data_IF_227996031845
#
_entry.id   IF_227996031845
#
_cell.length_a   1.000
_cell.length_b   1.000
_cell.length_c   1.000
_cell.angle_alpha   90.00
_cell.angle_beta   90.00
_cell.angle_gamma   90.00
#
_symmetry.space_group_name_H-M   'P 1'
#
loop_
_entity.id
_entity.type
_entity.pdbx_description
1 polymer ?
#
# COMPACT_ATOMS: atom_id res chain seq x y z
N UNK A 1 -7.60 6.17 23.81
CA UNK A 1 -6.38 5.36 23.29
C UNK A 1 -6.40 4.22 22.73
N UNK A 2 -7.05 3.29 22.66
CA UNK A 2 -7.45 1.92 22.05
C UNK A 2 -8.36 2.43 20.59
N UNK A 3 -9.46 3.07 20.93
CA UNK A 3 -10.02 3.61 19.87
C UNK A 3 -9.17 4.38 18.74
N UNK A 4 -8.42 5.19 18.92
CA UNK A 4 -7.28 5.82 18.41
C UNK A 4 -6.35 5.01 17.25
N UNK A 5 -5.84 3.60 18.44
CA UNK A 5 -5.05 3.05 17.62
C UNK A 5 -6.00 2.22 16.51
N UNK A 6 -6.96 1.56 17.14
CA UNK A 6 -8.24 0.86 16.17
C UNK A 6 -8.49 1.77 14.40
N UNK A 7 -8.56 3.00 14.73
CA UNK A 7 -8.95 3.85 13.21
C UNK A 7 -7.21 3.44 12.43
N UNK A 8 -6.47 3.79 13.34
CA UNK A 8 -5.35 3.98 12.12
C UNK A 8 -5.11 2.26 12.19
N UNK A 9 -5.32 1.65 12.49
CA UNK A 9 -4.99 0.24 12.09
C UNK A 9 -5.74 0.01 10.71
N UNK A 10 -7.10 0.19 11.10
CA UNK A 10 -7.83 0.29 9.72
C UNK A 10 -7.37 0.74 8.78
N UNK A 11 -6.98 2.48 8.81
CA UNK A 11 -6.43 3.96 8.16
C UNK A 11 -5.64 2.84 7.43
N UNK A 12 -4.74 2.29 8.09
CA UNK A 12 -3.54 1.01 7.34
C UNK A 12 -3.90 0.01 6.80
N UNK A 13 -4.97 -0.74 6.69
CA UNK A 13 -5.61 -1.65 6.24
C UNK A 13 -5.36 -1.30 4.98
N UNK A 14 -6.67 -0.01 5.14
CA UNK A 14 -6.83 0.51 3.48
C UNK A 14 -5.58 1.09 2.53
N UNK A 15 -4.60 1.73 3.13
CA UNK A 15 -3.38 2.39 2.42
C UNK A 15 -2.66 0.70 1.57
N UNK A 16 -2.64 -0.02 2.49
CA UNK A 16 -1.94 -1.88 2.59
C UNK A 16 -2.94 -2.01 1.27
N UNK A 17 -4.11 -1.74 0.84
CA UNK A 17 -4.98 -2.63 -0.21
C UNK A 17 -5.03 -1.37 -1.28
N UNK A 18 -4.85 -0.23 -1.33
CA UNK A 18 -4.50 0.75 -2.16
C UNK A 18 -3.34 0.46 -2.85
N UNK A 19 -1.81 0.46 -1.71
CA UNK A 19 -0.74 -0.34 -2.54
C UNK A 19 -0.74 -1.67 -3.51
N UNK A 20 -1.47 -1.96 -2.90
CA UNK A 20 -1.88 -3.30 -4.15
C UNK A 20 -2.37 -3.34 -5.58
N UNK A 21 -3.64 -2.66 -5.21
CA UNK A 21 -3.93 -2.03 -6.25
C UNK A 21 -3.31 -1.42 -7.16
N UNK A 22 -2.16 -0.31 -6.66
CA UNK A 22 -0.77 0.38 -7.46
C UNK A 22 -0.21 -0.22 -8.12
N UNK A 23 0.42 -1.91 -7.32
CA UNK A 23 1.33 -2.66 -7.64
C UNK A 23 1.30 -3.12 -9.09
N UNK A 24 -0.39 -3.94 -8.71
CA UNK A 24 -1.19 -4.70 -9.76
C UNK A 24 -1.44 -3.78 -11.06
N UNK A 25 -1.33 -2.33 -10.92
CA UNK A 25 -1.61 -1.38 -12.05
C UNK A 25 -0.52 -1.35 -12.98
N UNK A 26 1.22 -1.65 -12.12
CA UNK A 26 2.40 -1.20 -12.33
C UNK A 26 2.86 -2.63 -13.08
N UNK A 27 2.19 -4.00 -12.40
CA UNK A 27 2.41 -5.09 -13.89
C UNK A 27 1.91 -4.50 -14.72
N UNK A 28 0.34 -4.50 -14.71
CA UNK A 28 0.03 -4.08 -16.10
C UNK A 28 0.57 -3.29 -17.35
N UNK A 29 0.73 -1.94 -16.52
CA UNK A 29 1.53 -0.99 -17.09
C UNK A 29 3.24 -1.58 -17.72
N UNK A 30 3.51 -2.42 -17.21
CA UNK A 30 4.99 -3.26 -17.65
C UNK A 30 4.30 -3.91 -19.00
N UNK A 31 3.48 -4.92 -19.21
CA UNK A 31 2.84 -5.52 -20.11
C UNK A 31 2.72 -4.51 -21.23
N UNK A 32 1.56 -3.50 -21.20
CA UNK A 32 1.43 -2.52 -22.10
C UNK A 32 2.83 -1.90 -22.81
N UNK A 33 3.68 -1.54 -21.52
CA UNK A 33 5.05 -1.42 -22.61
C UNK A 33 5.79 -2.51 -23.43
N UNK A 34 5.47 -3.74 -23.20
CA UNK A 34 5.65 -5.43 -23.76
C UNK A 34 5.30 -4.96 -25.34
N UNK A 35 4.19 -4.98 -25.00
CA UNK A 35 3.66 -4.89 -26.47
C UNK A 35 3.09 -4.00 -27.23
N UNK A 36 4.24 -2.85 -27.07
CA UNK A 36 4.18 -1.44 -28.16
C UNK A 36 5.44 -2.12 -29.09
N UNK A 37 5.95 -3.57 -28.66
CA UNK A 37 7.18 -3.93 -29.92
C UNK A 37 7.90 -2.82 -30.41
N UNK A 38 8.43 -1.93 -29.15
CA UNK A 38 9.33 -1.01 -29.71
C UNK A 38 9.21 -0.18 -30.61
N UNK A 39 7.62 0.27 -30.79
CA UNK A 39 7.05 1.27 -32.05
C UNK A 39 7.48 2.46 -31.12
N UNK A 40 8.15 3.61 -32.00
CA UNK A 40 9.15 4.94 -31.45
C UNK A 40 8.06 5.82 -31.30
N UNK A 41 7.87 6.51 -29.95
CA UNK A 41 7.06 7.69 -29.29
C UNK A 41 5.32 7.08 -29.25
N UNK A 42 5.60 5.76 -29.26
CA UNK A 42 3.93 5.28 -28.97
C UNK A 42 3.93 5.28 -27.37
N UNK A 43 5.19 5.34 -26.64
CA UNK A 43 4.84 5.60 -25.10
C UNK A 43 5.21 7.13 -24.57
N UNK A 44 4.34 7.73 -23.84
CA UNK A 44 4.37 8.46 -23.32
C UNK A 44 4.19 8.64 -22.04
N UNK A 45 5.36 9.16 -20.71
CA UNK A 45 5.03 9.62 -18.97
C UNK A 45 4.26 10.75 -18.86
N UNK A 46 3.06 10.58 -18.02
CA UNK A 46 2.37 11.68 -18.36
C UNK A 46 3.13 12.25 -16.18
N UNK A 47 3.77 13.38 -16.36
CA UNK A 47 4.23 13.71 -15.06
C UNK A 47 4.01 14.96 -14.90
N UNK A 48 3.17 15.09 -13.75
CA UNK A 48 2.80 16.49 -13.16
C UNK A 48 1.29 16.82 -14.29
N UNK A 49 1.92 17.90 -14.84
CA UNK A 49 0.53 18.52 -16.44
C UNK A 49 1.32 18.27 -17.75
N UNK A 50 2.71 17.29 -18.32
CA UNK A 50 3.47 17.28 -19.06
C UNK A 50 3.01 15.76 -19.98
N UNK A 51 3.10 15.38 -20.71
CA UNK A 51 3.38 14.21 -21.04
C UNK A 51 4.40 13.95 -22.33
N UNK A 52 5.54 13.29 -21.91
CA UNK A 52 6.69 13.20 -22.50
C UNK A 52 6.88 11.62 -22.98
N UNK A 53 7.08 11.81 -24.81
CA UNK A 53 8.22 10.72 -25.24
C UNK A 53 8.94 9.95 -24.58
N UNK A 54 8.67 8.39 -24.81
CA UNK A 54 9.89 8.02 -23.73
C UNK A 54 10.78 6.79 -24.77
N UNK A 55 11.50 6.41 -23.97
CA UNK A 55 11.84 4.78 -24.95
C UNK A 55 10.98 3.82 -24.40
N UNK A 56 11.18 2.58 -24.73
CA UNK A 56 10.58 1.34 -24.19
C UNK A 56 11.76 1.43 -22.80
N UNK A 57 13.38 0.80 -22.88
CA UNK A 57 14.01 1.23 -22.19
C UNK A 57 13.80 2.26 -21.51
N UNK A 58 13.50 3.27 -21.19
CA UNK A 58 13.21 4.61 -19.92
C UNK A 58 11.95 3.90 -19.59
N UNK A 59 11.08 3.94 -20.17
CA UNK A 59 9.70 3.63 -19.50
C UNK A 59 9.70 2.26 -18.81
N UNK A 60 9.90 1.02 -18.85
CA UNK A 60 10.39 -0.16 -18.20
C UNK A 60 11.14 0.12 -17.48
N UNK A 61 12.43 0.75 -17.56
CA UNK A 61 13.57 1.37 -16.05
C UNK A 61 12.42 2.00 -15.02
N UNK A 62 11.61 2.79 -15.76
CA UNK A 62 10.77 4.04 -14.66
C UNK A 62 9.81 3.09 -13.59
N UNK A 63 9.03 2.36 -14.49
CA UNK A 63 8.09 1.20 -13.97
C UNK A 63 8.71 0.22 -12.81
N UNK A 64 9.88 -0.18 -13.52
CA UNK A 64 10.79 -1.23 -12.22
C UNK A 64 10.98 -0.54 -11.04
N UNK A 65 11.58 0.61 -11.41
CA UNK A 65 11.81 1.43 -10.39
C UNK A 65 10.78 1.49 -9.29
N UNK A 66 9.71 2.00 -9.68
CA UNK A 66 8.58 2.29 -9.29
C UNK A 66 7.98 1.29 -8.35
N UNK A 67 7.91 -0.11 -8.93
CA UNK A 67 7.45 -1.37 -8.29
C UNK A 67 8.15 -1.58 -7.53
N UNK A 68 9.52 -1.28 -7.22
CA UNK A 68 10.60 -1.20 -5.94
C UNK A 68 10.30 -0.74 -4.81
N UNK A 69 9.79 0.40 -5.37
CA UNK A 69 9.41 1.75 -4.03
C UNK A 69 8.33 1.56 -3.50
N UNK A 70 7.26 1.11 -4.55
CA UNK A 70 6.05 0.73 -4.10
C UNK A 70 6.17 -0.76 -2.78
N UNK A 71 6.89 -1.43 -3.47
CA UNK A 71 6.95 -3.14 -2.51
C UNK A 71 7.62 -2.33 -1.41
N UNK A 72 8.49 -2.02 -1.70
CA UNK A 72 9.25 -1.37 -0.25
C UNK A 72 7.96 -0.92 0.76
N UNK A 73 7.60 0.29 0.33
CA UNK A 73 6.33 0.81 0.98
C UNK A 73 5.21 -0.12 1.83
N UNK A 74 5.05 -1.01 0.85
CA UNK A 74 3.88 -2.10 1.63
C UNK A 74 4.62 -3.37 2.32
N UNK A 75 5.97 -3.30 2.57
CA UNK A 75 6.64 -4.20 3.29
C UNK A 75 6.79 -3.48 4.69
N UNK A 76 7.47 -2.19 4.76
CA UNK A 76 7.61 -1.16 5.63
C UNK A 76 6.07 -0.92 6.42
N UNK A 77 4.85 -0.88 5.52
CA UNK A 77 3.31 -0.66 6.13
C UNK A 77 3.14 -2.07 6.78
N UNK A 78 3.09 -3.19 5.89
CA UNK A 78 2.95 -4.72 6.79
C UNK A 78 3.51 -4.77 7.99
N UNK A 79 5.15 -4.46 8.47
CA UNK A 79 5.42 -4.72 9.79
C UNK A 79 5.07 -3.88 10.53
N UNK A 80 4.64 -2.29 10.52
CA UNK A 80 3.82 -1.62 10.95
C UNK A 80 2.94 -1.77 11.60
N UNK A 81 1.74 -2.34 10.50
CA UNK A 81 0.83 -3.13 10.73
C UNK A 81 0.36 -4.44 12.09
N UNK A 82 1.53 -5.16 11.86
CA UNK A 82 1.66 -6.25 12.93
C UNK A 82 2.21 -5.34 13.84
N UNK A 83 3.08 -4.75 14.01
CA UNK A 83 3.36 -3.87 15.53
C UNK A 83 1.73 -3.13 16.35
N UNK A 84 1.17 -2.65 15.39
CA UNK A 84 0.01 -2.37 15.42
C UNK A 84 -1.13 -3.23 16.32
N UNK A 85 -1.07 -4.38 15.41
CA UNK A 85 -2.03 -5.37 16.33
C UNK A 85 -1.25 -6.29 17.99
N UNK A 86 -0.48 -6.21 17.79
CA UNK A 86 0.31 -6.50 19.04
C UNK A 86 0.21 -5.40 20.14
N UNK A 87 0.53 -4.18 19.89
CA UNK A 87 -0.04 -3.25 21.02
C UNK A 87 -1.58 -3.11 20.89
N UNK A 88 -2.16 -3.05 20.01
CA UNK A 88 -3.62 -3.51 20.23
C UNK A 88 -4.13 -4.99 20.97
N UNK A 89 -3.58 -6.25 20.99
CA UNK A 89 -4.35 -7.10 21.56
C UNK A 89 -3.64 -7.24 23.00
N UNK A 90 -2.16 -6.15 23.25
CA UNK A 90 -1.93 -6.12 25.06
C UNK A 90 -2.23 -5.46 25.15
N UNK A 91 -3.07 -4.22 24.53
CA UNK A 91 -3.87 -3.31 25.37
C UNK A 91 -5.74 -3.21 25.62
N UNK A 92 -5.74 -4.46 25.07
CA UNK A 92 -6.83 -4.96 24.78
C UNK A 92 -6.82 -5.75 26.44
N UNK A 93 -6.00 -6.48 26.47
CA UNK A 93 -5.92 -7.51 28.17
C UNK A 93 -5.56 -6.78 29.00
N UNK A 94 -4.85 -5.74 28.69
CA UNK A 94 -4.66 -4.74 30.21
C UNK A 94 -6.37 -4.34 30.53
N UNK A 95 -6.99 -3.14 29.57
CA UNK A 95 -8.20 -2.90 29.87
C UNK A 95 -9.08 -3.60 30.48
N UNK A 96 -9.57 -5.01 29.86
CA UNK A 96 -10.57 -6.48 30.31
C UNK A 96 -9.39 -6.52 31.95
N UNK A 97 -8.38 -6.71 32.36
CA UNK A 97 -8.30 -6.85 33.48
C UNK A 97 -8.32 -5.68 34.35
N UNK A 98 -8.14 -5.04 33.91
CA UNK A 98 -8.72 -3.71 34.95
C UNK A 98 -10.30 -3.22 35.07
N UNK A 99 -10.91 -3.32 33.88
CA UNK A 99 -12.29 -3.07 33.91
C UNK A 99 -13.53 -4.60 33.89
N UNK A 100 -13.02 -5.33 33.61
CA UNK A 100 -13.91 -6.55 33.77
C UNK A 100 -14.56 -6.44 32.58
N UNK A 101 -16.41 -7.08 32.85
CA UNK A 101 -17.38 -7.02 31.88
C UNK A 101 -18.01 -5.65 32.09
N UNK A 102 -17.77 -4.54 32.52
CA UNK A 102 -18.06 -2.81 32.46
C UNK A 102 -17.59 -2.60 30.88
N UNK A 103 -16.93 -2.71 30.72
CA UNK A 103 -16.08 -2.98 28.65
C UNK A 103 -16.84 -3.79 27.71
N UNK A 104 -16.85 -3.37 26.72
CA UNK A 104 -16.76 -4.49 25.38
C UNK A 104 -15.75 -3.57 24.10
N UNK A 105 -15.21 -4.40 23.68
CA UNK A 105 -14.01 -4.48 23.00
C UNK A 105 -14.14 -4.56 22.03
N UNK A 106 -14.83 -5.97 21.52
CA UNK A 106 -15.07 -6.56 20.23
C UNK A 106 -15.65 -6.23 18.96
N UNK A 107 -15.02 -6.44 17.68
CA UNK A 107 -15.34 -5.38 16.99
C UNK A 107 -16.37 -5.76 16.12
N UNK A 108 -17.69 -5.28 16.27
CA UNK A 108 -19.03 -5.46 15.02
C UNK A 108 -18.23 -5.93 13.62
N UNK A 109 -18.56 -7.52 13.32
CA UNK A 109 -18.25 -7.58 11.73
C UNK A 109 -18.92 -7.45 11.16
#
# INVERSE_FOLDING_TARGET
>A
MFSKLNMKYHDMQEDITKLKEELENLVDATAAIDETLGEDGALKLFMTEAMISVSDDTATSYVEQLQEEKQNELDEKRDKLEEMEGQMRDLKSYLYAKFGSSINLEEQQ
#
